data_IF_707006795605
#
_entry.id   IF_707006795605
#
_cell.length_a   1.000
_cell.length_b   1.000
_cell.length_c   1.000
_cell.angle_alpha   90.00
_cell.angle_beta   90.00
_cell.angle_gamma   90.00
#
_symmetry.space_group_name_H-M   'P 1'
#
loop_
_entity.id
_entity.type
_entity.pdbx_description
1 polymer ?
#
# COMPACT_ATOMS: atom_id res chain seq x y z
N UNK A 1 -34.26 -52.79 45.80
CA UNK A 1 -34.75 -51.62 45.38
C UNK A 1 -33.82 -50.95 44.23
N UNK A 2 -33.49 -50.57 42.77
CA UNK A 2 -33.15 -50.51 41.66
C UNK A 2 -31.94 -50.43 42.14
N UNK A 3 -30.79 -50.86 41.53
CA UNK A 3 -29.65 -50.88 40.86
C UNK A 3 -29.76 -50.49 39.60
N UNK A 4 -28.72 -48.94 39.68
CA UNK A 4 -28.63 -48.22 38.59
C UNK A 4 -27.27 -48.31 37.95
N UNK A 5 -27.75 -49.01 36.24
CA UNK A 5 -26.40 -49.70 35.34
C UNK A 5 -25.91 -47.97 35.05
N UNK A 6 -24.36 -47.36 35.47
CA UNK A 6 -24.35 -46.06 35.26
C UNK A 6 -23.32 -46.37 33.77
N UNK A 7 -24.21 -46.78 32.97
CA UNK A 7 -23.24 -47.02 31.17
C UNK A 7 -22.21 -45.57 31.43
N UNK A 8 -21.13 -45.83 31.62
CA UNK A 8 -20.07 -45.27 31.05
C UNK A 8 -20.09 -44.68 29.23
N UNK A 9 -20.67 -44.04 29.12
CA UNK A 9 -20.59 -43.69 27.52
C UNK A 9 -18.98 -44.30 27.24
N UNK A 10 -18.07 -45.00 26.20
CA UNK A 10 -16.84 -45.28 25.95
C UNK A 10 -16.67 -44.20 25.29
N UNK A 11 -15.83 -42.82 25.61
CA UNK A 11 -15.30 -41.70 25.19
C UNK A 11 -14.69 -42.26 23.49
N UNK A 12 -14.75 -42.29 22.32
CA UNK A 12 -13.94 -42.93 21.33
C UNK A 12 -12.75 -41.68 21.45
N UNK A 13 -11.78 -42.49 22.10
CA UNK A 13 -10.22 -41.95 21.52
C UNK A 13 -10.27 -41.61 20.07
N UNK A 14 -9.59 -40.12 20.13
CA UNK A 14 -9.14 -40.02 18.15
C UNK A 14 -8.17 -41.07 18.16
N UNK A 15 -7.92 -41.25 16.76
CA UNK A 15 -7.23 -42.94 16.54
C UNK A 15 -5.68 -41.97 15.23
N UNK A 16 -4.90 -42.14 16.22
CA UNK A 16 -3.16 -41.51 15.84
C UNK A 16 -2.99 -41.38 13.99
N UNK A 17 -4.03 -42.73 13.23
CA UNK A 17 -4.20 -42.53 12.05
C UNK A 17 -4.42 -41.84 11.38
N UNK A 18 -6.14 -41.02 12.28
CA UNK A 18 -7.17 -40.18 11.64
C UNK A 18 -6.31 -38.68 11.74
N UNK A 19 -5.81 -38.56 12.74
CA UNK A 19 -4.56 -37.51 13.06
C UNK A 19 -3.64 -37.65 11.88
N UNK A 20 -3.01 -38.43 11.40
CA UNK A 20 -1.91 -38.67 10.53
C UNK A 20 -2.66 -37.90 8.79
N UNK A 21 -3.73 -38.58 8.64
CA UNK A 21 -4.45 -38.21 7.53
C UNK A 21 -4.65 -36.71 7.03
N UNK A 22 -5.19 -36.01 8.41
CA UNK A 22 -6.05 -34.91 8.42
C UNK A 22 -4.68 -34.18 8.17
N UNK A 23 -3.16 -34.34 8.82
CA UNK A 23 -2.30 -33.56 8.65
C UNK A 23 -1.15 -33.52 7.27
N UNK A 24 -1.96 -34.63 6.56
CA UNK A 24 -1.27 -34.93 5.08
C UNK A 24 -1.83 -34.14 4.51
N UNK A 25 -3.57 -33.94 4.62
CA UNK A 25 -4.25 -33.67 3.74
C UNK A 25 -4.03 -31.19 4.03
N UNK A 26 -3.85 -31.56 5.13
CA UNK A 26 -3.62 -29.58 5.78
C UNK A 26 -1.93 -29.67 4.99
N UNK A 27 -1.33 -30.46 4.85
CA UNK A 27 0.11 -30.07 4.29
C UNK A 27 0.12 -29.70 2.89
N UNK A 28 -1.00 -30.63 2.17
CA UNK A 28 -1.02 -30.73 0.84
C UNK A 28 -1.77 -29.24 0.30
N UNK A 29 -2.72 -29.42 1.13
CA UNK A 29 -3.64 -27.70 0.77
C UNK A 29 -2.58 -26.29 1.27
N UNK A 30 -1.99 -26.50 2.34
CA UNK A 30 -0.93 -25.58 3.17
C UNK A 30 0.24 -24.86 1.57
N UNK A 31 0.65 -26.46 0.64
CA UNK A 31 1.62 -26.24 -0.02
C UNK A 31 1.19 -25.49 -1.08
N UNK A 32 -0.08 -25.18 -1.45
CA UNK A 32 -0.47 -24.50 -3.03
C UNK A 32 -0.94 -23.20 -2.29
N UNK A 33 -1.64 -23.27 -1.17
CA UNK A 33 -2.23 -21.57 -0.95
C UNK A 33 -1.48 -20.79 -0.26
N UNK A 34 -0.30 -21.34 0.40
CA UNK A 34 0.84 -19.96 0.90
C UNK A 34 1.56 -19.49 -0.41
N UNK A 35 1.87 -19.58 -1.37
CA UNK A 35 2.63 -18.59 -2.49
C UNK A 35 1.26 -18.21 -2.78
N UNK A 36 -0.01 -18.45 -2.80
CA UNK A 36 -0.62 -17.77 -3.62
C UNK A 36 -1.52 -17.12 -2.91
N UNK A 37 -1.33 -16.98 -1.52
CA UNK A 37 -1.73 -16.00 -0.57
C UNK A 37 -0.56 -14.65 -0.49
N UNK A 38 1.09 -15.47 -0.74
CA UNK A 38 1.73 -14.13 -0.33
C UNK A 38 1.21 -13.31 -1.92
N UNK A 39 1.04 -13.60 -3.30
CA UNK A 39 1.12 -13.02 -4.18
C UNK A 39 -0.37 -12.02 -4.13
N UNK A 40 -1.56 -13.06 -3.72
CA UNK A 40 -2.42 -12.03 -3.41
C UNK A 40 -2.58 -10.68 -2.19
N UNK A 41 -1.84 -10.99 -1.58
CA UNK A 41 -0.80 -9.62 -0.52
C UNK A 41 -0.47 -8.56 -1.17
N UNK A 42 0.69 -8.57 -2.28
CA UNK A 42 1.00 -8.43 -2.73
C UNK A 42 0.57 -7.43 -3.80
N UNK A 43 -0.64 -8.10 -4.39
CA UNK A 43 -1.77 -7.37 -5.35
C UNK A 43 -2.47 -6.35 -4.69
N UNK A 44 -2.61 -7.11 -3.31
CA UNK A 44 -3.40 -5.74 -2.73
C UNK A 44 -3.14 -4.56 -2.43
N UNK A 45 -1.52 -5.13 -1.82
CA UNK A 45 -0.44 -4.12 -1.27
C UNK A 45 -0.38 -2.54 -2.36
N UNK A 46 -0.04 -3.16 -3.68
CA UNK A 46 -0.13 -2.67 -5.12
C UNK A 46 -1.41 -1.71 -5.01
N UNK A 47 -2.23 -2.52 -5.07
CA UNK A 47 -4.33 -1.62 -5.54
C UNK A 47 -4.09 -0.47 -4.27
N UNK A 48 -3.79 -1.17 -3.08
CA UNK A 48 -3.62 0.61 -2.54
C UNK A 48 -2.79 1.80 -2.57
N UNK A 49 -1.38 1.34 -3.19
CA UNK A 49 -0.46 2.44 -3.33
C UNK A 49 -1.22 3.13 -4.80
N UNK A 50 -1.95 2.24 -5.79
CA UNK A 50 -1.86 2.72 -6.59
C UNK A 50 -3.20 3.45 -6.31
N UNK A 51 -4.19 3.53 -5.86
CA UNK A 51 -5.31 4.16 -5.38
C UNK A 51 -5.21 5.40 -4.35
N UNK A 52 -4.05 4.98 -3.97
CA UNK A 52 -3.38 6.66 -2.69
C UNK A 52 -2.47 7.35 -3.97
N UNK A 53 -2.37 7.20 -5.31
CA UNK A 53 -1.51 7.82 -5.97
C UNK A 53 -2.68 8.62 -7.17
N UNK A 54 -3.59 7.42 -6.88
CA UNK A 54 -4.64 8.66 -7.52
C UNK A 54 -5.76 9.40 -6.90
N UNK A 55 -5.80 9.35 -6.05
CA UNK A 55 -6.30 10.76 -4.71
C UNK A 55 -5.07 11.80 -4.87
N UNK A 56 -3.94 11.37 -4.44
CA UNK A 56 -2.65 12.51 -4.79
C UNK A 56 -2.79 13.37 -5.69
N UNK A 57 -3.06 12.91 -7.18
CA UNK A 57 -3.57 13.52 -8.32
C UNK A 57 -4.76 14.11 -8.13
N UNK A 58 -5.61 13.75 -7.61
CA UNK A 58 -7.05 14.96 -7.78
C UNK A 58 -6.86 15.82 -6.47
N UNK A 59 -5.94 15.44 -5.61
CA UNK A 59 -5.60 16.78 -4.62
C UNK A 59 -4.70 17.76 -4.63
N UNK A 60 -3.67 17.67 -5.60
CA UNK A 60 -2.72 18.54 -6.34
C UNK A 60 -3.89 19.17 -7.49
N UNK A 61 -4.46 18.90 -7.79
CA UNK A 61 -5.37 19.48 -8.98
C UNK A 61 -6.28 20.35 -8.33
N UNK A 62 -6.92 20.16 -7.35
CA UNK A 62 -7.99 20.73 -6.44
C UNK A 62 -6.94 21.70 -5.72
N UNK A 63 -5.55 21.48 -5.32
CA UNK A 63 -4.83 22.70 -4.79
C UNK A 63 -4.32 23.43 -5.94
N UNK A 64 -4.27 23.39 -7.07
CA UNK A 64 -3.47 24.56 -7.99
C UNK A 64 -4.97 25.02 -8.38
N UNK A 65 -5.95 24.62 -8.50
CA UNK A 65 -7.51 25.50 -8.20
C UNK A 65 -7.30 26.64 -7.15
N UNK A 66 -7.13 26.13 -6.39
CA UNK A 66 -7.12 27.04 -4.46
C UNK A 66 -6.03 28.46 -4.86
N UNK A 67 -4.67 27.93 -5.03
CA UNK A 67 -3.48 28.62 -4.83
C UNK A 67 -2.79 28.86 -6.20
N UNK A 68 -3.20 28.48 -7.19
CA UNK A 68 -3.04 28.59 -8.73
C UNK A 68 -1.47 28.42 -9.00
N UNK A 69 -0.93 27.36 -7.90
CA UNK A 69 0.58 26.79 -7.56
C UNK A 69 0.35 25.34 -7.42
N UNK A 70 1.33 24.32 -7.57
CA UNK A 70 1.12 22.97 -7.18
C UNK A 70 2.00 23.03 -6.42
N UNK A 71 1.68 22.26 -4.48
CA UNK A 71 2.22 22.20 -3.93
C UNK A 71 3.73 22.39 -3.78
N UNK A 72 4.73 22.96 -2.89
CA UNK A 72 5.86 22.69 -3.15
C UNK A 72 6.32 21.47 -1.57
N UNK A 73 6.70 19.95 -1.94
CA UNK A 73 7.52 19.66 -1.00
C UNK A 73 8.74 18.30 -2.25
N UNK A 74 9.86 17.98 -1.07
CA UNK A 74 10.73 17.16 -2.01
C UNK A 74 10.88 16.25 -0.66
N UNK A 75 9.79 15.80 0.43
CA UNK A 75 10.19 14.99 1.30
C UNK A 75 9.54 13.49 0.75
N UNK A 76 10.16 12.50 1.07
CA UNK A 76 9.65 10.88 1.20
C UNK A 76 9.39 10.86 2.58
N UNK A 77 8.02 10.54 2.92
CA UNK A 77 7.80 10.36 4.28
C UNK A 77 8.92 9.26 5.34
N UNK A 78 9.31 9.37 5.87
CA UNK A 78 10.61 8.49 6.81
C UNK A 78 9.80 7.41 7.31
N UNK A 79 7.99 7.47 7.65
CA UNK A 79 7.58 6.78 8.84
C UNK A 79 6.58 5.62 7.98
N UNK A 80 6.93 4.77 8.35
CA UNK A 80 5.12 3.64 7.70
C UNK A 80 3.78 3.85 9.16
N UNK A 81 3.22 4.17 8.37
CA UNK A 81 1.98 4.58 8.87
C UNK A 81 0.82 5.21 7.63
N UNK A 82 -0.49 5.44 8.36
CA UNK A 82 -1.34 6.06 7.36
C UNK A 82 -1.23 8.03 7.28
N UNK A 83 0.02 7.92 6.41
CA UNK A 83 1.02 8.86 6.67
C UNK A 83 0.18 10.12 5.77
N UNK A 84 0.34 11.20 6.28
CA UNK A 84 -0.34 12.72 5.67
C UNK A 84 0.81 13.66 4.86
N UNK A 85 0.61 13.45 3.83
CA UNK A 85 1.36 14.46 2.97
C UNK A 85 1.14 15.98 3.36
N UNK A 86 1.88 16.74 3.71
CA UNK A 86 1.00 18.10 4.57
C UNK A 86 1.43 19.03 2.94
N UNK A 87 0.21 19.72 2.45
CA UNK A 87 0.64 20.41 1.15
C UNK A 87 1.14 21.85 1.50
N UNK A 88 1.88 22.43 0.96
CA UNK A 88 2.67 23.55 0.99
C UNK A 88 2.50 24.65 -0.07
N UNK A 89 1.97 25.64 0.19
CA UNK A 89 1.99 27.11 -0.57
C UNK A 89 3.14 27.64 -0.94
N UNK A 90 3.92 27.99 -1.32
CA UNK A 90 5.38 28.34 -1.61
C UNK A 90 5.66 28.26 -0.61
N UNK A 91 6.08 27.51 0.04
CA UNK A 91 7.17 26.85 1.25
C UNK A 91 6.01 27.07 2.77
N UNK A 92 4.99 27.30 2.53
CA UNK A 92 4.23 27.36 3.63
C UNK A 92 2.84 26.38 4.03
N UNK A 93 3.11 26.07 5.30
CA UNK A 93 2.23 24.57 5.56
C UNK A 93 0.84 25.05 5.53
N UNK A 94 0.22 24.22 4.78
CA UNK A 94 -1.43 24.36 4.43
C UNK A 94 -1.85 23.38 5.73
N UNK A 95 -3.48 23.94 5.95
CA UNK A 95 -4.34 22.95 6.24
C UNK A 95 -4.97 21.70 5.39
N UNK A 96 -4.37 21.89 4.45
CA UNK A 96 -4.26 20.87 3.05
C UNK A 96 -3.65 19.00 3.28
N UNK A 97 -4.06 18.40 2.88
CA UNK A 97 -3.22 16.74 2.85
C UNK A 97 -3.72 16.70 2.15
N UNK A 98 -2.62 15.71 1.56
CA UNK A 98 -2.90 14.08 0.97
C UNK A 98 -2.57 13.13 1.60
N UNK A 99 -4.04 12.54 2.13
CA UNK A 99 -4.09 10.91 2.70
C UNK A 99 -3.37 9.85 2.18
N UNK A 100 -2.59 9.09 2.54
CA UNK A 100 -2.99 7.85 2.19
C UNK A 100 -3.20 6.76 3.15
N UNK A 101 -3.19 5.61 2.50
CA UNK A 101 -2.81 4.08 3.48
C UNK A 101 -2.05 3.64 4.41
N UNK A 102 -2.56 3.36 5.59
CA UNK A 102 -1.05 2.70 6.31
C UNK A 102 -0.09 1.67 5.60
N UNK A 103 0.95 1.97 5.30
CA UNK A 103 2.35 1.29 4.87
C UNK A 103 2.43 1.25 3.19
N UNK A 104 1.64 2.36 2.98
CA UNK A 104 1.95 3.05 1.59
C UNK A 104 2.71 4.50 1.53
N UNK A 105 4.03 4.73 1.10
CA UNK A 105 4.47 5.95 1.23
C UNK A 105 4.11 6.67 -0.11
N UNK A 106 4.27 8.04 0.03
CA UNK A 106 4.13 8.70 -1.27
C UNK A 106 4.76 10.04 -0.93
N UNK A 107 5.87 10.56 -2.36
CA UNK A 107 5.92 11.17 -2.28
C UNK A 107 5.63 12.54 -3.27
N UNK A 108 6.33 13.64 -3.79
CA UNK A 108 6.08 14.77 -4.50
C UNK A 108 7.43 15.18 -4.76
N UNK A 109 7.39 16.17 -6.12
CA UNK A 109 8.26 17.26 -6.05
C UNK A 109 7.50 18.75 -6.98
N UNK A 110 7.81 18.95 -6.67
CA UNK A 110 7.79 20.59 -8.36
C UNK A 110 8.95 21.04 -8.84
N UNK A 111 9.19 21.56 -9.97
CA UNK A 111 9.83 22.18 -10.76
C UNK A 111 10.71 23.37 -9.74
N UNK A 112 10.20 23.73 -9.21
CA UNK A 112 10.21 25.30 -8.16
C UNK A 112 9.25 25.27 -7.01
N UNK A 113 9.60 26.32 -6.01
CA UNK A 113 8.75 26.72 -5.13
C UNK A 113 7.68 27.72 -5.59
N UNK A 114 6.54 27.15 -5.74
CA UNK A 114 5.31 27.70 -6.77
C UNK A 114 5.25 27.45 -8.00
N UNK A 115 5.59 26.27 -8.55
CA UNK A 115 5.74 26.18 -9.78
C UNK A 115 4.63 25.37 -10.55
N UNK A 116 4.81 25.33 -11.84
CA UNK A 116 3.09 25.02 -12.41
C UNK A 116 3.31 23.42 -12.78
N UNK A 117 4.41 22.96 -11.76
CA UNK A 117 4.44 21.22 -12.04
C UNK A 117 4.68 20.66 -11.31
N UNK A 118 4.15 19.46 -11.24
CA UNK A 118 4.03 18.37 -10.19
C UNK A 118 4.70 17.19 -10.78
N UNK A 119 5.33 16.15 -9.85
CA UNK A 119 5.80 14.76 -9.73
C UNK A 119 5.08 14.01 -8.63
N UNK A 120 4.30 12.90 -8.74
CA UNK A 120 3.88 12.59 -7.58
C UNK A 120 4.58 10.74 -7.74
N UNK A 121 4.82 10.32 -6.35
CA UNK A 121 5.18 9.05 -6.45
C UNK A 121 4.85 8.32 -5.32
N UNK A 122 4.01 6.91 -5.30
CA UNK A 122 3.65 6.26 -4.02
C UNK A 122 4.02 4.36 -4.61
N UNK A 123 4.74 4.08 -3.24
CA UNK A 123 4.56 2.42 -2.89
C UNK A 123 4.15 2.29 -1.66
N UNK A 124 3.69 1.30 -1.92
CA UNK A 124 3.11 0.04 -0.32
C UNK A 124 5.23 -0.47 -0.24
N UNK A 125 5.12 -0.16 0.99
CA UNK A 125 7.05 -1.26 1.55
C UNK A 125 6.61 -3.02 0.98
N UNK A 126 5.29 -3.08 1.61
CA UNK A 126 4.99 -4.82 1.29
C UNK A 126 4.72 -4.96 -0.25
N UNK A 127 4.97 -3.84 -1.48
CA UNK A 127 4.14 -3.95 -2.81
C UNK A 127 6.02 -4.34 -3.60
N UNK A 128 5.37 -4.64 -4.85
CA UNK A 128 6.76 -4.43 -5.98
C UNK A 128 6.38 -3.78 -6.71
N UNK A 129 5.59 -2.60 -6.53
CA UNK A 129 5.24 -1.84 -8.01
C UNK A 129 5.58 -0.24 -6.98
N UNK A 130 5.63 0.35 -8.16
CA UNK A 130 6.28 2.21 -7.64
C UNK A 130 4.68 2.77 -8.62
N UNK A 131 4.01 3.53 -8.08
CA UNK A 131 2.98 4.52 -9.29
C UNK A 131 3.67 5.90 -9.04
N UNK A 132 3.57 6.91 -10.17
CA UNK A 132 4.20 7.72 -10.74
C UNK A 132 2.97 8.53 -11.91
N UNK A 133 3.07 9.91 -11.06
CA UNK A 133 1.96 10.56 -12.23
C UNK A 133 2.81 12.28 -12.36
N UNK A 134 2.97 12.61 -13.49
CA UNK A 134 3.29 14.03 -13.75
C UNK A 134 2.17 14.89 -14.13
N UNK A 135 2.25 16.24 -14.04
CA UNK A 135 1.25 17.24 -14.91
C UNK A 135 1.52 17.17 -16.35
N UNK A 136 2.68 16.78 -16.74
CA UNK A 136 2.51 16.11 -18.00
C UNK A 136 2.07 14.86 -18.41
N UNK A 137 1.85 13.96 -17.68
CA UNK A 137 0.88 12.28 -17.89
C UNK A 137 0.44 12.16 -16.59
N UNK A 138 -0.86 12.58 -16.68
CA UNK A 138 -1.68 12.67 -15.09
C UNK A 138 -2.09 11.35 -14.50
N UNK A 139 -2.13 10.62 -15.62
CA UNK A 139 -2.57 9.11 -15.18
C UNK A 139 -1.35 8.78 -14.60
N UNK A 140 -1.88 7.44 -13.58
CA UNK A 140 -0.74 6.93 -12.83
C UNK A 140 -0.05 5.86 -14.47
N UNK A 141 1.25 5.60 -13.81
CA UNK A 141 1.70 5.09 -14.47
C UNK A 141 2.97 4.28 -13.81
N UNK A 142 2.83 3.20 -14.29
CA UNK A 142 3.58 1.99 -13.48
C UNK A 142 4.86 1.55 -13.31
N UNK A 143 5.94 1.77 -12.62
CA UNK A 143 7.63 1.14 -13.02
C UNK A 143 7.46 -0.24 -11.65
N UNK A 144 8.58 -1.24 -12.12
CA UNK A 144 9.34 -1.72 -11.25
C UNK A 144 9.73 -1.58 -9.71
N UNK A 145 9.45 -2.41 -8.90
CA UNK A 145 9.84 -2.27 -7.61
C UNK A 145 10.46 -3.12 -7.03
N UNK A 146 10.46 -3.12 -5.49
CA UNK A 146 10.81 -4.48 -4.85
C UNK A 146 10.48 -4.36 -3.80
N UNK A 147 10.06 -5.36 -3.29
CA UNK A 147 8.67 -5.41 -1.59
C UNK A 147 10.15 -5.30 -1.05
N UNK A 148 9.76 -4.93 0.30
CA UNK A 148 10.19 -4.58 1.81
C UNK A 148 11.00 -3.32 1.72
N UNK A 149 11.39 -2.35 0.39
CA UNK A 149 12.12 -1.24 -0.06
C UNK A 149 11.03 0.10 0.26
N UNK A 150 11.65 0.85 1.01
CA UNK A 150 11.05 1.95 1.36
C UNK A 150 10.98 3.16 -0.57
N UNK A 151 10.57 4.23 -0.60
CA UNK A 151 10.90 5.09 -2.00
C UNK A 151 12.13 5.90 -1.52
N UNK A 152 12.98 5.46 -2.82
CA UNK A 152 14.20 6.27 -2.89
C UNK A 152 13.33 8.18 -3.54
N UNK A 153 14.39 9.18 -3.09
CA UNK A 153 14.51 10.38 -3.90
C UNK A 153 14.60 10.19 -5.33
N UNK A 154 15.42 9.12 -5.95
CA UNK A 154 15.20 8.94 -7.16
C UNK A 154 14.40 8.47 -8.01
N UNK A 155 12.82 7.82 -7.42
CA UNK A 155 11.99 7.49 -7.82
C UNK A 155 10.67 8.27 -7.55
N UNK A 156 10.79 9.65 -7.23
CA UNK A 156 9.88 10.78 -7.59
C UNK A 156 10.29 11.45 -8.90
N UNK A 157 9.22 11.05 -9.95
CA UNK A 157 9.35 11.50 -11.34
C UNK A 157 10.22 13.21 -11.32
N UNK A 158 10.51 13.41 -12.82
CA UNK A 158 11.00 14.87 -13.11
C UNK A 158 9.61 15.88 -13.05
N UNK A 159 9.05 16.46 -12.29
CA UNK A 159 8.11 17.34 -12.44
C UNK A 159 8.26 17.89 -14.45
N UNK A 160 6.73 17.98 -14.70
CA UNK A 160 6.74 18.89 -15.73
C UNK A 160 7.25 17.48 -17.38
N UNK A 161 7.64 16.65 -17.41
CA UNK A 161 8.20 15.59 -17.99
C UNK A 161 7.18 14.08 -17.80
N UNK A 162 7.08 13.95 -19.56
CA UNK A 162 6.38 12.94 -19.41
C UNK A 162 7.63 11.33 -18.78
N UNK A 163 6.18 10.38 -18.53
CA UNK A 163 6.56 9.28 -18.05
C UNK A 163 7.39 7.80 -18.45
#
# INVERSE_FOLDING_TARGET
>A
MMNYLNRKRAEKGFTLIELMIVVAIIGILAAIAIPQFASYRIKAFNSAASADAKNGVTTFEAFYTDYYNYPDDNAVPTSDGPGKFTLKDNGTATSTYWNYSKGVRCASKNSSAGGPDYGIVCKHTGGDKIYKATNATPSITESTGAEGTALAATDIPTPGQAL
#
